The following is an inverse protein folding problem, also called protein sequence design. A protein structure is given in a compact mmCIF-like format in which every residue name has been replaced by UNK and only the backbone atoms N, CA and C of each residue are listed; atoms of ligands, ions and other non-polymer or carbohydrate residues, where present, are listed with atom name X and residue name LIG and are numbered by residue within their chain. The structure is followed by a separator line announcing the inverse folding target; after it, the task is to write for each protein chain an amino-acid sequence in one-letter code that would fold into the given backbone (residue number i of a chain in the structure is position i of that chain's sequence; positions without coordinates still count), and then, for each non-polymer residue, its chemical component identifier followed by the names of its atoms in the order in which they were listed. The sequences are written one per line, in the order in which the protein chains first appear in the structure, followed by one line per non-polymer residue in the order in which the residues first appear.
data_IF_617983226095
#
_entry.id   IF_617983226095
#
_cell.length_a   1.000
_cell.length_b   1.000
_cell.length_c   1.000
_cell.angle_alpha   90.00
_cell.angle_beta   90.00
_cell.angle_gamma   90.00
#
_symmetry.space_group_name_H-M   'P 1'
#
loop_
_entity.id
_entity.type
_entity.pdbx_description
1 polymer ?
#
# COMPACT_ATOMS: atom_id res chain seq x y z
N UNK A 1 -32.32 -80.90 -7.79
CA UNK A 1 -32.65 -79.71 -8.76
C UNK A 1 -32.77 -79.01 -7.65
N UNK A 2 -31.14 -78.35 -6.88
CA UNK A 2 -31.23 -77.22 -6.38
C UNK A 2 -30.54 -76.22 -6.96
N UNK A 3 -31.11 -74.44 -7.57
CA UNK A 3 -30.78 -73.65 -7.65
C UNK A 3 -30.12 -73.14 -6.72
N UNK A 4 -28.48 -72.98 -6.82
CA UNK A 4 -28.52 -72.10 -5.74
C UNK A 4 -28.04 -70.72 -6.60
N UNK A 5 -29.05 -69.52 -5.87
CA UNK A 5 -28.66 -67.93 -6.52
C UNK A 5 -27.41 -67.69 -6.04
N UNK A 6 -26.22 -67.42 -6.98
CA UNK A 6 -25.23 -66.92 -6.60
C UNK A 6 -25.68 -64.76 -6.12
N UNK A 7 -26.05 -64.68 -4.96
CA UNK A 7 -26.01 -63.05 -4.40
C UNK A 7 -24.72 -62.22 -4.59
N UNK A 8 -24.30 -61.83 -5.24
CA UNK A 8 -23.07 -60.97 -5.77
C UNK A 8 -22.80 -60.15 -3.99
N UNK A 9 -22.05 -60.60 -3.33
CA UNK A 9 -21.73 -59.69 -1.35
C UNK A 9 -20.66 -58.52 -2.23
N UNK A 10 -21.27 -57.71 -2.48
CA UNK A 10 -20.66 -56.34 -2.96
C UNK A 10 -19.52 -56.10 -2.11
N UNK A 11 -18.46 -55.95 -1.94
CA UNK A 11 -17.50 -55.91 -0.84
C UNK A 11 -17.43 -54.34 -0.35
N UNK A 12 -17.70 -53.68 1.38
CA UNK A 12 -17.83 -53.06 1.79
C UNK A 12 -16.73 -52.43 1.37
N UNK A 13 -15.73 -52.90 2.02
CA UNK A 13 -14.35 -52.44 2.13
C UNK A 13 -13.97 -51.57 0.49
N UNK A 14 -14.68 -52.10 -0.76
CA UNK A 14 -14.38 -51.55 -2.10
C UNK A 14 -15.35 -50.05 -2.06
N UNK A 15 -16.92 -50.29 -1.54
CA UNK A 15 -17.21 -48.81 -1.27
C UNK A 15 -16.46 -48.14 -0.62
N UNK A 16 -15.57 -47.84 0.66
CA UNK A 16 -15.37 -47.11 1.80
C UNK A 16 -14.08 -46.96 1.23
N UNK A 17 -13.40 -47.46 0.26
CA UNK A 17 -12.10 -46.95 -0.38
C UNK A 17 -12.33 -45.65 -1.46
N UNK A 18 -13.62 -46.07 -1.78
CA UNK A 18 -14.13 -45.08 -3.31
C UNK A 18 -14.70 -44.13 -2.73
N UNK A 19 -15.20 -44.08 -0.90
CA UNK A 19 -15.92 -42.31 -0.98
C UNK A 19 -14.46 -41.83 0.13
N UNK A 20 -13.59 -42.25 0.43
CA UNK A 20 -12.50 -41.97 1.33
C UNK A 20 -11.78 -41.11 -0.06
N UNK A 21 -11.46 -41.68 -1.15
CA UNK A 21 -10.83 -41.17 -2.45
C UNK A 21 -11.67 -40.27 -2.90
N UNK A 22 -13.00 -40.16 -3.00
CA UNK A 22 -13.55 -39.08 -3.22
C UNK A 22 -13.41 -37.81 -2.65
N UNK A 23 -13.68 -38.30 -1.28
CA UNK A 23 -13.82 -37.22 -0.23
C UNK A 23 -12.18 -36.22 -0.64
N UNK A 24 -11.52 -37.13 0.02
CA UNK A 24 -9.59 -36.43 -0.43
C UNK A 24 -9.82 -35.33 -1.77
N UNK A 25 -10.60 -36.24 -2.57
CA UNK A 25 -10.22 -35.09 -3.81
C UNK A 25 -11.32 -34.32 -3.60
N UNK A 26 -12.34 -34.45 -3.17
CA UNK A 26 -12.89 -32.80 -3.43
C UNK A 26 -12.10 -31.82 -2.10
N UNK A 27 -11.59 -32.24 -1.26
CA UNK A 27 -11.10 -31.37 -0.39
C UNK A 27 -9.93 -30.83 -0.79
N UNK A 28 -8.95 -31.69 -1.80
CA UNK A 28 -7.94 -31.36 -2.69
C UNK A 28 -7.99 -30.02 -3.43
N UNK A 29 -9.35 -30.24 -4.17
CA UNK A 29 -10.04 -29.57 -5.71
C UNK A 29 -10.73 -28.20 -4.61
N UNK A 30 -11.02 -28.24 -3.75
CA UNK A 30 -11.31 -26.89 -2.96
C UNK A 30 -10.09 -26.51 -2.51
N UNK A 31 -9.40 -26.88 -1.76
CA UNK A 31 -8.09 -26.21 -1.37
C UNK A 31 -7.21 -24.92 -2.70
N UNK A 32 -7.32 -26.06 -3.87
CA UNK A 32 -6.40 -25.52 -5.21
C UNK A 32 -7.18 -23.88 -5.56
N UNK A 33 -8.77 -24.59 -5.72
CA UNK A 33 -9.74 -23.25 -5.90
C UNK A 33 -9.38 -22.25 -4.75
N UNK A 34 -9.02 -22.04 -3.69
CA UNK A 34 -9.27 -21.29 -2.43
C UNK A 34 -8.00 -20.16 -2.95
N UNK A 35 -6.81 -21.03 -3.24
CA UNK A 35 -5.33 -20.56 -2.98
C UNK A 35 -5.51 -19.98 -4.68
N UNK A 36 -6.13 -20.08 -5.99
CA UNK A 36 -6.28 -19.69 -7.00
C UNK A 36 -7.10 -18.03 -6.93
N UNK A 37 -7.92 -17.98 -5.85
CA UNK A 37 -8.74 -16.68 -5.90
C UNK A 37 -7.84 -15.49 -5.55
N UNK A 38 -6.39 -14.96 -4.95
CA UNK A 38 -5.87 -14.61 -4.38
C UNK A 38 -4.82 -13.75 -5.21
N UNK A 39 -5.16 -12.90 -6.37
CA UNK A 39 -5.11 -11.92 -6.69
C UNK A 39 -4.19 -10.89 -5.84
N UNK A 40 -2.89 -10.74 -5.77
CA UNK A 40 -2.21 -10.04 -4.89
C UNK A 40 -2.78 -8.50 -5.70
N UNK A 41 -3.54 -7.70 -4.85
CA UNK A 41 -3.84 -6.58 -5.64
C UNK A 41 -2.18 -5.70 -5.49
N UNK A 42 -1.54 -5.39 -6.43
CA UNK A 42 -0.79 -4.35 -6.75
C UNK A 42 -0.71 -2.76 -6.06
N UNK A 43 -0.04 -2.30 -4.76
CA UNK A 43 0.17 -1.23 -4.83
C UNK A 43 -0.05 -0.45 -5.82
N UNK A 44 -0.65 0.77 -5.35
CA UNK A 44 -0.61 1.82 -6.17
C UNK A 44 0.76 2.70 -5.65
N UNK A 45 1.50 3.47 -6.72
CA UNK A 45 2.35 4.06 -6.16
C UNK A 45 2.05 4.97 -6.77
N UNK A 46 2.53 6.65 -5.77
CA UNK A 46 2.16 7.51 -6.43
C UNK A 46 4.02 8.70 -6.25
N UNK A 47 4.76 8.58 -7.31
CA UNK A 47 6.18 9.22 -7.54
C UNK A 47 5.15 10.77 -7.43
N UNK A 48 6.04 11.21 -6.04
CA UNK A 48 5.46 12.66 -6.01
C UNK A 48 6.28 14.01 -6.69
N UNK A 49 7.06 13.60 -7.70
CA UNK A 49 8.22 14.31 -8.44
C UNK A 49 7.14 14.46 -9.80
N UNK A 50 6.21 13.38 -9.94
CA UNK A 50 5.55 13.37 -11.18
C UNK A 50 3.66 14.21 -11.03
N UNK A 51 3.57 14.99 -9.67
CA UNK A 51 2.44 15.48 -9.01
C UNK A 51 2.19 16.42 -10.57
N UNK A 52 1.25 16.44 -10.70
CA UNK A 52 0.77 17.65 -12.12
C UNK A 52 1.07 19.33 -11.39
N UNK A 53 0.84 19.36 -10.27
CA UNK A 53 1.34 20.66 -9.77
C UNK A 53 2.35 20.73 -8.54
N UNK A 54 3.28 21.03 -8.89
CA UNK A 54 3.99 20.60 -7.44
C UNK A 54 3.67 22.36 -6.28
N UNK A 55 2.66 23.19 -6.88
CA UNK A 55 2.65 24.00 -5.82
C UNK A 55 3.76 24.71 -5.61
N UNK A 56 4.23 25.02 -4.36
CA UNK A 56 5.62 25.84 -4.51
C UNK A 56 6.65 24.50 -3.55
N UNK A 57 6.79 23.20 -3.93
CA UNK A 57 7.48 22.25 -3.74
C UNK A 57 8.36 22.29 -4.75
N UNK A 58 9.65 21.95 -4.64
CA UNK A 58 10.49 22.24 -5.90
C UNK A 58 11.17 20.58 -6.41
N UNK A 59 11.41 19.63 -6.98
CA UNK A 59 11.77 18.45 -7.86
C UNK A 59 13.15 18.62 -7.35
N UNK A 60 13.69 17.63 -6.61
CA UNK A 60 15.14 17.83 -5.87
C UNK A 60 15.94 16.74 -6.21
N UNK A 61 17.40 16.96 -6.42
CA UNK A 61 17.60 15.43 -7.21
C UNK A 61 19.13 14.43 -6.47
N UNK A 62 19.51 15.33 -4.99
CA UNK A 62 20.02 15.25 -4.18
C UNK A 62 20.18 13.73 -3.89
N UNK A 63 18.94 12.78 -3.99
CA UNK A 63 19.30 11.40 -3.43
C UNK A 63 18.82 10.66 -4.36
N UNK A 64 19.26 11.13 -5.50
CA UNK A 64 18.76 9.62 -6.99
C UNK A 64 19.82 8.77 -6.78
N UNK A 65 21.02 8.67 -6.88
CA UNK A 65 21.94 7.92 -6.77
C UNK A 65 21.46 6.56 -5.54
N UNK A 66 20.96 7.31 -4.18
CA UNK A 66 20.72 6.46 -3.55
C UNK A 66 19.46 5.79 -3.59
N UNK A 67 18.30 6.53 -3.91
CA UNK A 67 16.83 6.01 -4.16
C UNK A 67 16.60 5.79 -5.52
N UNK A 68 17.44 6.27 -6.26
CA UNK A 68 16.37 5.89 -8.05
C UNK A 68 15.55 7.17 -8.43
N UNK A 69 15.35 8.11 -7.56
CA UNK A 69 14.78 8.64 -8.05
C UNK A 69 14.76 10.26 -7.21
N UNK A 70 14.07 11.70 -7.74
CA UNK A 70 14.27 12.60 -7.51
C UNK A 70 13.14 12.67 -6.12
N UNK A 71 13.00 13.87 -5.42
CA UNK A 71 11.85 13.80 -4.82
C UNK A 71 10.74 15.16 -4.42
N UNK A 72 10.09 15.47 -3.91
CA UNK A 72 9.66 17.15 -3.39
C UNK A 72 10.09 17.39 -2.36
N UNK A 73 10.27 18.83 -2.35
CA UNK A 73 10.75 19.39 -1.28
C UNK A 73 10.04 20.96 -0.82
N UNK A 74 9.78 20.93 0.04
CA UNK A 74 9.17 22.18 0.62
C UNK A 74 10.43 23.19 0.88
N UNK A 75 11.04 23.81 0.22
CA UNK A 75 12.22 25.04 0.42
C UNK A 75 11.43 26.42 0.69
N UNK A 76 10.48 26.57 1.89
CA UNK A 76 10.03 28.07 2.40
C UNK A 76 10.31 28.61 2.59
N UNK A 77 11.71 28.12 3.55
CA UNK A 77 12.90 29.26 4.20
C UNK A 77 12.05 29.58 5.37
N UNK A 78 11.38 28.84 5.87
CA UNK A 78 10.39 29.26 7.24
C UNK A 78 9.14 29.39 7.65
N UNK A 79 8.56 29.98 5.98
CA UNK A 79 7.08 30.02 5.55
C UNK A 79 6.35 28.81 4.17
N UNK A 80 5.69 27.93 5.33
CA UNK A 80 4.75 27.21 4.82
C UNK A 80 4.64 27.18 2.47
N UNK A 81 5.14 26.34 2.14
CA UNK A 81 4.72 26.67 0.75
C UNK A 81 3.73 26.18 0.38
N UNK A 82 2.81 26.62 -0.66
CA UNK A 82 1.52 26.14 -1.32
C UNK A 82 1.31 24.59 -1.84
N UNK A 83 0.71 23.80 -1.33
CA UNK A 83 0.45 22.39 -1.68
C UNK A 83 0.80 22.13 -2.91
N UNK A 84 1.39 20.64 -3.02
CA UNK A 84 1.56 20.18 -4.19
C UNK A 84 0.63 19.51 -4.62
N UNK A 85 -0.02 19.39 -5.64
CA UNK A 85 -1.48 18.24 -5.81
C UNK A 85 -1.45 17.83 -7.05
N UNK A 86 -1.91 16.61 -7.34
CA UNK A 86 -2.30 15.64 -8.55
C UNK A 86 -3.61 14.74 -8.35
N UNK A 87 -3.80 14.40 -9.35
CA UNK A 87 -5.33 13.07 -9.72
C UNK A 87 -4.73 11.85 -9.35
N UNK A 88 -5.42 10.78 -8.33
CA UNK A 88 -4.79 9.71 -8.49
C UNK A 88 -6.22 8.79 -9.22
N UNK A 89 -6.23 7.51 -9.95
CA UNK A 89 -7.01 6.46 -9.98
C UNK A 89 -7.08 5.07 -9.47
N UNK A 90 -8.15 5.02 -8.49
CA UNK A 90 -7.59 3.43 -7.72
C UNK A 90 -8.38 2.53 -8.11
N UNK A 91 -8.29 1.44 -8.34
CA UNK A 91 -8.73 0.45 -9.62
C UNK A 91 -9.59 -0.19 -8.34
N UNK A 92 -10.08 -0.13 -7.12
CA UNK A 92 -10.93 -0.35 -6.53
C UNK A 92 -11.60 0.49 -5.08
N UNK A 93 -12.72 0.27 -4.66
CA UNK A 93 -12.88 0.41 -3.76
C UNK A 93 -12.49 -0.30 -2.27
N UNK A 94 -11.83 0.30 -0.92
CA UNK A 94 -11.47 -0.87 0.03
C UNK A 94 -11.06 -0.17 0.75
N UNK A 95 -10.51 -0.47 1.96
CA UNK A 95 -9.76 0.20 3.13
C UNK A 95 -8.14 0.10 2.66
N UNK A 96 -7.51 0.82 2.37
CA UNK A 96 -6.29 1.43 2.03
C UNK A 96 -4.95 1.11 2.87
N UNK A 97 -4.15 0.79 3.11
CA UNK A 97 -3.33 1.32 3.96
C UNK A 97 -2.33 2.63 2.94
N UNK A 98 -1.87 3.51 4.00
CA UNK A 98 -1.13 4.74 3.88
C UNK A 98 0.36 4.23 4.20
N UNK A 99 1.34 4.51 2.99
CA UNK A 99 2.14 4.98 3.43
C UNK A 99 3.12 6.24 2.55
N UNK A 100 4.32 7.00 3.34
CA UNK A 100 4.84 7.70 2.31
C UNK A 100 6.41 7.61 2.81
N UNK A 101 6.87 7.52 1.54
CA UNK A 101 8.44 7.62 1.59
C UNK A 101 9.15 8.86 1.79
N UNK A 102 9.68 9.01 3.15
CA UNK A 102 10.44 10.22 3.60
C UNK A 102 11.63 9.82 4.39
N UNK A 103 11.69 11.19 5.27
CA UNK A 103 12.49 11.17 6.47
C UNK A 103 12.49 12.27 6.92
N UNK A 104 13.23 12.42 8.49
CA UNK A 104 13.32 13.51 9.54
C UNK A 104 14.77 13.75 9.13
N UNK A 105 14.79 14.48 7.80
CA UNK A 105 16.34 15.05 7.66
C UNK A 105 17.22 15.73 9.13
N UNK A 106 16.67 16.21 9.89
CA UNK A 106 17.30 16.92 10.77
C UNK A 106 17.80 15.53 11.76
N UNK A 107 17.35 14.43 12.33
CA UNK A 107 17.66 13.27 12.65
C UNK A 107 19.32 12.92 12.98
N UNK A 108 19.57 12.90 11.31
CA UNK A 108 21.56 12.59 11.40
C UNK A 108 21.90 13.14 12.14
N UNK A 109 21.66 14.90 12.75
CA UNK A 109 22.58 15.06 13.66
C UNK A 109 22.00 15.20 15.41
N UNK A 110 21.03 14.70 15.14
CA UNK A 110 19.71 14.32 16.47
C UNK A 110 19.75 16.32 17.11
N UNK A 111 19.10 16.82 16.14
CA UNK A 111 18.64 18.26 16.72
C UNK A 111 17.37 18.61 16.93
N UNK A 112 17.35 19.17 17.69
CA UNK A 112 16.11 19.08 18.65
C UNK A 112 14.99 19.81 17.18
N UNK A 113 13.36 19.60 18.01
CA UNK A 113 12.74 19.61 17.00
C UNK A 113 12.67 18.94 15.65
N UNK A 114 11.29 19.11 14.64
CA UNK A 114 11.33 18.22 13.44
C UNK A 114 10.71 19.23 12.27
N UNK A 115 11.62 20.12 11.54
CA UNK A 115 11.78 20.81 11.15
C UNK A 115 11.03 19.88 9.41
N UNK A 116 10.90 20.29 8.73
CA UNK A 116 9.59 19.64 7.38
C UNK A 116 8.67 18.50 7.36
N UNK A 117 8.03 18.68 8.51
CA UNK A 117 6.44 18.21 8.66
C UNK A 117 5.62 18.27 7.53
N UNK A 118 4.99 17.77 7.43
CA UNK A 118 3.94 17.47 6.25
C UNK A 118 2.89 17.05 6.27
N UNK A 119 1.69 17.44 5.83
CA UNK A 119 0.68 16.41 5.99
C UNK A 119 0.07 15.94 4.22
N UNK A 120 -0.25 14.49 4.61
CA UNK A 120 -1.14 13.93 2.59
C UNK A 120 -2.40 14.50 3.30
N UNK A 121 -3.09 15.09 2.08
CA UNK A 121 -4.57 15.40 2.02
C UNK A 121 -5.01 14.31 0.97
N UNK A 122 -6.26 13.92 1.39
CA UNK A 122 -6.63 12.82 0.35
C UNK A 122 -8.02 13.32 0.06
N UNK A 123 -8.68 13.66 -0.73
CA UNK A 123 -10.11 14.88 -1.30
C UNK A 123 -10.19 15.72 0.04
N UNK A 124 -9.38 16.17 0.14
CA UNK A 124 -9.34 17.66 0.87
C UNK A 124 -9.86 17.43 2.24
N UNK A 125 -9.07 15.93 2.78
CA UNK A 125 -9.03 15.51 3.95
C UNK A 125 -8.06 15.49 4.65
N UNK A 126 -7.43 16.06 5.96
CA UNK A 126 -6.05 15.50 5.71
C UNK A 126 -5.85 13.94 6.53
N UNK A 127 -4.61 13.48 6.47
CA UNK A 127 -4.54 12.56 7.54
C UNK A 127 -4.49 12.67 9.22
N UNK A 128 -4.57 12.46 9.73
CA UNK A 128 -4.10 12.51 11.25
C UNK A 128 -2.72 12.22 11.11
N UNK A 129 -1.61 11.27 11.25
CA UNK A 129 -0.59 11.50 10.66
C UNK A 129 0.32 12.68 10.20
N UNK A 130 1.51 12.90 10.63
CA UNK A 130 1.80 14.29 10.38
C UNK A 130 2.92 13.20 9.69
N UNK A 131 3.74 13.53 8.39
CA UNK A 131 4.86 13.21 7.72
C UNK A 131 6.44 13.85 7.89
N UNK A 132 7.49 12.95 7.72
CA UNK A 132 8.59 13.93 7.77
C UNK A 132 9.20 13.88 9.27
N UNK A 133 8.60 13.00 10.11
CA UNK A 133 8.68 13.06 11.85
C UNK A 133 9.90 12.37 12.08
N UNK A 134 10.20 10.90 11.55
CA UNK A 134 10.57 9.76 11.87
C UNK A 134 11.78 9.55 10.66
N UNK A 135 13.14 8.62 11.44
CA UNK A 135 14.01 7.95 10.76
C UNK A 135 14.74 9.24 9.79
N UNK A 136 16.73 9.27 10.59
CA UNK A 136 17.45 9.79 9.64
C UNK A 136 17.34 9.04 7.95
N UNK A 137 16.94 8.10 7.96
CA UNK A 137 17.09 7.32 6.74
C UNK A 137 15.86 7.67 6.05
N UNK A 138 15.80 7.32 4.44
CA UNK A 138 14.27 7.38 3.86
C UNK A 138 14.14 5.83 3.95
N UNK A 139 12.71 5.70 4.37
CA UNK A 139 12.10 4.81 4.81
C UNK A 139 10.24 5.65 4.60
N UNK A 140 9.73 3.94 4.59
CA UNK A 140 8.04 4.16 4.42
C UNK A 140 7.90 4.52 5.62
N UNK A 141 6.89 5.76 6.12
CA UNK A 141 6.56 6.33 7.17
C UNK A 141 4.89 5.20 7.29
N UNK A 142 4.11 5.23 8.17
CA UNK A 142 2.86 4.59 8.30
C UNK A 142 2.12 5.68 8.51
N UNK A 143 0.78 5.59 7.50
CA UNK A 143 0.15 6.99 7.18
C UNK A 143 -1.37 6.64 7.81
N UNK A 144 -0.94 5.25 8.23
CA UNK A 144 -2.87 4.89 8.59
C UNK A 144 -3.50 4.06 7.80
N UNK A 145 -4.57 3.40 8.06
CA UNK A 145 -5.88 2.95 7.44
C UNK A 145 -6.93 3.45 6.77
N UNK A 146 -7.39 4.19 5.89
CA UNK A 146 -8.58 4.58 5.64
C UNK A 146 -9.29 4.22 4.56
N UNK A 147 -10.56 3.94 4.41
CA UNK A 147 -12.02 3.85 3.45
C UNK A 147 -11.69 4.17 2.41
N UNK A 148 -11.47 4.02 1.04
CA UNK A 148 -11.46 4.97 -0.02
C UNK A 148 -12.76 4.12 -1.19
N UNK A 149 -12.99 5.26 -2.13
CA UNK A 149 -13.73 4.71 -3.43
C UNK A 149 -13.14 4.49 -4.37
N UNK A 150 -13.60 3.41 -5.25
CA UNK A 150 -13.25 3.04 -6.53
C UNK A 150 -13.23 4.67 -7.35
N UNK A 151 -12.09 4.87 -8.53
CA UNK A 151 -11.91 5.84 -9.06
C UNK A 151 -10.93 7.08 -8.91
N UNK A 152 -11.30 8.35 -9.09
CA UNK A 152 -10.41 9.60 -8.91
C UNK A 152 -10.21 9.85 -8.11
N UNK A 153 -9.15 10.29 -7.15
CA UNK A 153 -9.25 11.14 -5.85
C UNK A 153 -8.11 12.32 -5.88
N UNK A 154 -8.48 13.18 -5.30
CA UNK A 154 -7.21 13.95 -5.13
C UNK A 154 -5.98 14.20 -4.30
N UNK A 155 -4.94 14.00 -4.24
CA UNK A 155 -3.89 13.89 -3.35
C UNK A 155 -3.08 14.93 -3.50
N UNK A 156 -2.85 15.52 -2.25
CA UNK A 156 -1.94 16.70 -2.16
C UNK A 156 -0.83 16.35 -1.17
N UNK A 157 0.30 17.38 -0.84
CA UNK A 157 1.17 17.24 0.19
C UNK A 157 1.25 18.99 0.85
N UNK A 158 1.11 18.91 2.12
CA UNK A 158 1.00 20.29 2.61
C UNK A 158 1.89 20.35 3.67
N UNK A 159 2.56 21.38 3.47
CA UNK A 159 3.59 21.70 4.16
C UNK A 159 3.45 22.14 5.62
N UNK A 160 3.71 22.14 6.66
CA UNK A 160 3.43 22.59 7.98
C UNK A 160 4.32 23.66 8.21
N UNK A 161 5.56 23.42 7.61
CA UNK A 161 6.71 24.23 8.46
C UNK A 161 7.68 25.17 7.41
N UNK A 162 7.29 25.13 5.97
CA UNK A 162 8.58 25.89 5.41
C UNK A 162 9.99 25.71 5.00
N UNK A 163 10.05 24.10 5.76
CA UNK A 163 12.15 24.06 6.28
C UNK A 163 12.37 22.71 5.75
N UNK A 164 11.93 22.56 4.27
CA UNK A 164 12.46 21.17 3.88
C UNK A 164 11.93 20.08 4.75
N UNK A 165 10.35 19.71 4.34
CA UNK A 165 9.71 19.08 4.17
C UNK A 165 9.80 17.58 2.44
N UNK A 166 10.04 16.68 2.70
CA UNK A 166 10.49 15.74 1.95
C UNK A 166 9.75 14.37 1.80
N UNK A 167 9.64 14.52 0.68
CA UNK A 167 8.39 13.22 0.10
C UNK A 167 8.89 12.88 -1.34
N UNK A 168 9.13 11.88 -1.39
CA UNK A 168 9.74 10.53 -2.60
C UNK A 168 8.44 10.24 -2.72
N UNK A 169 7.51 9.43 -2.38
CA UNK A 169 6.26 8.95 -2.82
C UNK A 169 5.33 8.36 -1.60
N UNK A 170 3.85 8.63 -2.10
CA UNK A 170 3.17 8.21 -1.48
C UNK A 170 2.27 6.72 -1.90
#
# INVERSE_FOLDING_TARGET
MQIHENIPVVSTGRFITRLCAAVILIFAVTGILFAANREAELPVLVEAEGFADTGGWVIDPQFMDLMGSPYLLAHGLGVPVNDATTEVTLPKAGRYQIWVRTKDWVAQWRAPGIPGRFQVIINGMPLETTFGTVGAQWHWQDGGKIDLPKGKLRLALHDLTGFEGRCDAV
#
